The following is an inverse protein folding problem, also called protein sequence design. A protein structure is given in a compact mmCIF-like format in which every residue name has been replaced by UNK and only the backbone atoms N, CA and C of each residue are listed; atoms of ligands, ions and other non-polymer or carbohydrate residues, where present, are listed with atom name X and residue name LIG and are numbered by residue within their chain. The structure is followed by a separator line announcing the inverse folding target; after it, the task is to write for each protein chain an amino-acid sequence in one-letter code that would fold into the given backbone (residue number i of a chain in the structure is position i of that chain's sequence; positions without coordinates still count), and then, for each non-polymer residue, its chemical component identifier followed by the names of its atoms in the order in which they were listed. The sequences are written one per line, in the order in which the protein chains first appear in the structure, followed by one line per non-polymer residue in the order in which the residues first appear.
data_IF_391443629239
#
_entry.id   IF_391443629239
#
_cell.length_a   1.000
_cell.length_b   1.000
_cell.length_c   1.000
_cell.angle_alpha   90.00
_cell.angle_beta   90.00
_cell.angle_gamma   90.00
#
_symmetry.space_group_name_H-M   'P 1'
#
loop_
_entity.id
_entity.type
_entity.pdbx_description
1 polymer ?
#
# COMPACT_ATOMS: atom_id res chain seq x y z
N UNK A 1 2.30 4.68 -1.23
CA UNK A 1 1.83 5.21 0.43
C UNK A 1 2.33 6.18 0.79
N UNK A 2 1.10 6.86 0.58
CA UNK A 2 1.25 8.42 0.48
C UNK A 2 -0.22 8.87 1.08
N UNK A 3 -0.34 10.42 1.25
CA UNK A 3 -1.72 10.73 1.72
C UNK A 3 -3.26 10.43 0.99
N UNK A 4 -3.12 9.98 -0.61
CA UNK A 4 -4.09 9.62 -1.24
C UNK A 4 -4.47 7.79 -0.99
N UNK A 5 -3.21 7.40 -0.78
CA UNK A 5 -3.02 5.92 -0.95
C UNK A 5 -3.49 5.45 0.22
N UNK A 6 -3.72 6.32 1.96
CA UNK A 6 -4.08 6.36 2.85
C UNK A 6 -5.65 6.69 2.82
N UNK A 7 -6.03 7.42 2.34
CA UNK A 7 -7.51 7.65 2.40
C UNK A 7 -7.96 6.59 1.69
N UNK A 8 -7.37 6.06 0.76
CA UNK A 8 -8.29 4.94 -0.23
C UNK A 8 -8.36 3.85 0.82
N UNK A 9 -6.99 3.18 1.10
CA UNK A 9 -6.93 2.49 2.30
C UNK A 9 -8.00 2.54 3.47
N UNK A 10 -7.85 3.66 3.89
CA UNK A 10 -9.09 3.44 4.81
C UNK A 10 -10.40 3.03 4.67
N UNK A 11 -10.79 3.63 3.53
CA UNK A 11 -12.71 2.91 2.57
C UNK A 11 -12.65 1.47 2.31
N UNK A 12 -11.72 1.14 1.55
CA UNK A 12 -11.38 -0.21 1.34
C UNK A 12 -10.97 -1.14 2.42
N UNK A 13 -10.87 -0.68 3.65
CA UNK A 13 -10.99 -1.46 4.68
C UNK A 13 -12.33 -2.42 5.48
N UNK A 14 -13.64 -1.13 4.91
CA UNK A 14 -15.22 -1.21 5.19
C UNK A 14 -15.34 -2.05 4.45
N UNK A 15 -14.48 -2.20 3.05
CA UNK A 15 -14.92 -3.28 2.27
C UNK A 15 -14.49 -4.34 2.77
N UNK A 16 -13.84 -5.00 3.69
CA UNK A 16 -13.11 -6.19 4.07
C UNK A 16 -11.89 -6.30 3.51
N UNK A 17 -11.10 -5.67 2.84
CA UNK A 17 -10.10 -5.79 1.57
C UNK A 17 -8.95 -6.18 2.48
N UNK A 18 -7.65 -6.86 2.43
CA UNK A 18 -6.62 -6.91 2.48
C UNK A 18 -5.50 -5.82 2.04
N UNK A 19 -4.94 -5.28 2.63
CA UNK A 19 -3.82 -4.07 1.93
C UNK A 19 -2.66 -4.15 2.11
N UNK A 20 -1.94 -3.70 1.05
CA UNK A 20 -0.59 -4.07 0.61
C UNK A 20 -0.06 -2.87 0.45
N UNK A 21 0.79 -2.18 0.46
CA UNK A 21 1.34 -1.19 -0.06
C UNK A 21 3.12 -1.12 -0.35
N UNK A 22 3.40 0.06 -1.29
CA UNK A 22 4.68 0.35 -1.47
C UNK A 22 5.24 2.04 -1.23
N UNK A 23 6.31 2.25 -0.71
CA UNK A 23 6.87 3.43 -0.13
C UNK A 23 8.29 3.10 -0.24
N UNK A 24 8.86 4.16 -0.63
CA UNK A 24 10.31 4.80 -0.77
C UNK A 24 11.18 4.27 0.55
N UNK A 25 10.50 4.61 1.16
CA UNK A 25 10.96 4.83 2.85
C UNK A 25 9.95 3.88 4.07
N UNK A 26 9.42 2.78 4.31
CA UNK A 26 8.54 2.17 5.10
C UNK A 26 8.97 2.83 6.31
N UNK A 27 7.52 2.37 6.83
CA UNK A 27 7.71 2.76 8.49
C UNK A 27 6.44 1.34 9.26
N UNK A 28 7.59 0.82 10.06
CA UNK A 28 6.98 -0.32 10.60
C UNK A 28 5.29 -0.06 11.65
N UNK A 29 5.46 1.16 11.92
CA UNK A 29 4.50 1.97 12.87
C UNK A 29 3.47 2.55 12.04
N UNK A 30 3.41 2.95 11.07
CA UNK A 30 2.79 3.22 10.17
C UNK A 30 1.55 1.66 9.14
N UNK A 31 2.61 1.14 8.94
CA UNK A 31 2.05 -0.73 8.83
C UNK A 31 1.01 -0.88 9.48
N UNK A 32 1.27 -0.60 11.04
CA UNK A 32 0.43 -0.84 12.10
C UNK A 32 -0.91 -0.38 12.27
N UNK A 33 -0.63 0.93 12.55
CA UNK A 33 -1.65 1.89 12.36
C UNK A 33 -2.30 2.21 11.29
N UNK A 34 -1.94 1.73 9.86
CA UNK A 34 -2.49 1.57 8.80
C UNK A 34 -3.06 0.37 8.68
N UNK A 35 -3.42 -1.10 9.60
CA UNK A 35 -3.42 -2.05 9.25
C UNK A 35 -3.22 -3.15 8.34
N UNK A 36 -2.03 -2.52 7.51
CA UNK A 36 -1.25 -3.20 6.02
C UNK A 36 -0.82 -4.52 6.45
N UNK A 37 -1.37 -5.56 5.54
CA UNK A 37 -0.86 -6.80 6.04
C UNK A 37 0.82 -7.04 5.61
N UNK A 38 0.72 -5.89 4.79
CA UNK A 38 2.15 -5.45 3.81
C UNK A 38 2.88 -3.88 3.29
N UNK A 39 3.98 -3.46 4.10
CA UNK A 39 4.57 -2.40 3.45
C UNK A 39 6.06 -2.58 3.58
N UNK A 40 6.35 -2.53 1.93
CA UNK A 40 7.33 -2.42 1.24
C UNK A 40 8.06 -1.45 0.86
N UNK A 41 8.61 -1.78 -0.11
CA UNK A 41 9.79 -0.85 -1.22
C UNK A 41 9.40 -1.12 -2.34
N UNK A 42 10.07 -0.62 -3.24
CA UNK A 42 10.13 -0.33 -4.68
C UNK A 42 10.75 -1.89 -5.49
N UNK A 43 11.77 -2.57 -4.30
CA UNK A 43 12.28 -3.89 -4.74
C UNK A 43 10.99 -5.10 -4.96
N UNK A 44 10.12 -4.56 -3.55
CA UNK A 44 8.89 -5.44 -3.28
C UNK A 44 7.57 -5.69 -4.62
N UNK A 45 8.00 -4.61 -5.26
CA UNK A 45 6.67 -4.51 -6.87
C UNK A 45 6.26 -5.83 -7.29
N UNK A 46 7.10 -7.00 -7.62
CA UNK A 46 6.89 -7.93 -7.76
C UNK A 46 6.15 -8.56 -7.39
N UNK A 47 6.06 -8.94 -6.46
CA UNK A 47 5.53 -9.33 -4.99
C UNK A 47 3.97 -8.83 -4.79
N UNK A 48 4.24 -7.41 -4.21
CA UNK A 48 3.16 -6.64 -4.20
C UNK A 48 2.08 -7.23 -5.30
N UNK A 49 2.46 -7.14 -6.86
CA UNK A 49 1.42 -7.06 -7.98
C UNK A 49 1.26 -9.01 -8.15
N UNK A 50 1.75 -9.65 -7.70
CA UNK A 50 1.22 -11.22 -7.87
C UNK A 50 0.62 -11.47 -7.00
N UNK A 51 0.45 -11.14 -5.71
CA UNK A 51 -0.62 -10.81 -4.76
C UNK A 51 -1.92 -10.26 -4.71
N UNK A 52 -1.83 -9.39 -5.60
CA UNK A 52 -3.14 -8.70 -5.59
C UNK A 52 -3.89 -9.10 -6.62
N UNK A 53 -5.12 -8.85 -5.93
CA UNK A 53 -6.11 -8.62 -6.88
C UNK A 53 -6.71 -7.30 -7.71
N UNK A 54 -6.03 -6.51 -7.07
CA UNK A 54 -6.50 -5.05 -7.63
C UNK A 54 -5.10 -4.09 -6.90
N UNK A 55 -4.97 -3.33 -8.29
CA UNK A 55 -3.55 -2.35 -7.81
C UNK A 55 -4.66 -0.93 -8.08
N UNK A 56 -4.14 0.13 -7.48
CA UNK A 56 -3.86 1.56 -7.17
C UNK A 56 -3.08 2.40 -7.05
N UNK A 57 -2.76 2.69 -8.11
CA UNK A 57 -1.18 3.68 -8.61
C UNK A 57 -2.23 4.77 -7.72
N UNK A 58 -1.07 5.03 -6.57
CA UNK A 58 -1.16 6.82 -6.29
C UNK A 58 -0.12 7.58 -5.99
N UNK A 59 0.69 6.66 -6.51
CA UNK A 59 2.52 7.28 -6.70
C UNK A 59 2.18 8.57 -7.83
N UNK A 60 3.16 9.53 -7.79
CA UNK A 60 3.13 10.12 -8.11
C UNK A 60 4.32 9.58 -9.70
N UNK A 61 3.78 10.52 -10.91
CA UNK A 61 4.85 9.84 -12.49
C UNK A 61 6.38 10.97 -11.89
N UNK A 62 7.24 9.71 -11.77
CA UNK A 62 8.52 10.99 -11.49
C UNK A 62 9.34 9.99 -12.45
N UNK A 63 10.56 10.70 -13.34
CA UNK A 63 11.56 10.11 -14.29
C UNK A 63 12.18 8.70 -13.09
#
# INVERSE_FOLDING_TARGET
YGSIGREVGKRLKAFGMDLMGIKRTPDEELRKTDGLKFLGVEKDLEYVLKESDFVVVTAPLTP
#
